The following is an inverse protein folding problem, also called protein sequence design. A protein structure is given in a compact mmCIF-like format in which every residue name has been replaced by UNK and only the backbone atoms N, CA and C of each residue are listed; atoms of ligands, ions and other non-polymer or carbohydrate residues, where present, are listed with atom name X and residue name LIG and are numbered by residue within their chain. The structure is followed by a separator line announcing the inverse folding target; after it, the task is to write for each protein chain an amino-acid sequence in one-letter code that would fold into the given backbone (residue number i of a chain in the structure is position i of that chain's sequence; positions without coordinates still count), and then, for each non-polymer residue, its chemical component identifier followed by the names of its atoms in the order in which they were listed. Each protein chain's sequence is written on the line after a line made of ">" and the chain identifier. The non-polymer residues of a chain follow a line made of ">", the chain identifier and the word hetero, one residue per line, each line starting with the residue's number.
data_IF_828455714702
#
_entry.id   IF_828455714702
#
_cell.length_a   1.000
_cell.length_b   1.000
_cell.length_c   1.000
_cell.angle_alpha   90.00
_cell.angle_beta   90.00
_cell.angle_gamma   90.00
#
_symmetry.space_group_name_H-M   'P 1'
#
loop_
_entity.id
_entity.type
_entity.pdbx_description
1 polymer ?
#
# COMPACT_ATOMS: atom_id res chain seq x y z
N UNK A 1 -0.04 1.56 14.57
CA UNK A 1 -0.06 3.20 14.95
C UNK A 1 1.52 3.11 13.58
N UNK A 2 0.44 3.64 12.61
CA UNK A 2 1.63 3.98 11.69
C UNK A 2 1.09 5.92 11.29
N UNK A 3 2.40 6.12 11.53
CA UNK A 3 2.46 7.79 11.49
C UNK A 3 2.65 7.69 10.30
N UNK A 4 2.43 8.79 9.15
CA UNK A 4 2.55 9.47 8.15
C UNK A 4 4.38 9.58 8.21
N UNK A 5 4.60 8.48 6.87
CA UNK A 5 6.11 8.19 6.53
C UNK A 5 6.66 9.62 6.38
N UNK A 6 7.30 10.05 7.48
CA UNK A 6 8.11 11.46 7.13
C UNK A 6 9.42 11.34 6.93
N UNK A 7 10.21 10.99 6.14
CA UNK A 7 11.64 10.25 6.52
C UNK A 7 12.46 11.10 4.53
N UNK A 8 12.99 12.18 4.79
CA UNK A 8 14.68 11.91 4.48
C UNK A 8 14.44 12.41 2.62
N UNK A 9 15.11 13.66 2.63
CA UNK A 9 15.43 14.12 1.30
C UNK A 9 14.66 14.43 0.46
N UNK A 10 14.09 15.87 -0.10
CA UNK A 10 13.52 15.92 -1.55
C UNK A 10 13.17 14.89 -2.25
N UNK A 11 11.94 14.27 -3.33
CA UNK A 11 12.23 13.35 -3.90
C UNK A 11 12.52 14.05 -5.49
N UNK A 12 13.64 13.83 -5.85
CA UNK A 12 13.52 14.04 -6.71
C UNK A 12 13.98 13.09 -8.03
N UNK A 13 13.11 13.88 -9.36
CA UNK A 13 13.23 13.10 -10.51
C UNK A 13 12.19 11.92 -10.62
N UNK A 14 11.98 10.95 -11.34
CA UNK A 14 11.49 10.05 -11.59
C UNK A 14 10.23 10.16 -12.27
N UNK A 15 9.73 11.17 -12.47
CA UNK A 15 8.70 11.64 -13.10
C UNK A 15 8.07 10.65 -14.65
N UNK A 16 8.95 9.59 -15.25
CA UNK A 16 8.33 9.07 -16.18
C UNK A 16 7.24 7.73 -15.14
N UNK A 17 8.74 7.36 -14.70
CA UNK A 17 7.96 6.12 -13.24
C UNK A 17 6.79 6.61 -12.54
N UNK A 18 6.79 7.37 -12.31
CA UNK A 18 5.53 8.19 -11.25
C UNK A 18 4.37 7.88 -12.53
N UNK A 19 4.04 8.72 -13.54
CA UNK A 19 3.38 8.28 -14.79
C UNK A 19 2.95 7.13 -15.29
N UNK A 20 4.21 6.50 -15.34
CA UNK A 20 3.52 4.73 -15.75
C UNK A 20 2.79 3.97 -14.86
N UNK A 21 3.01 4.22 -13.46
CA UNK A 21 2.85 4.03 -12.29
C UNK A 21 1.13 3.92 -12.37
N UNK A 22 0.63 5.52 -12.16
CA UNK A 22 -0.74 6.28 -12.58
C UNK A 22 -1.68 5.80 -13.53
N UNK A 23 -0.52 5.44 -15.02
CA UNK A 23 -1.12 5.13 -16.24
C UNK A 23 -1.84 3.57 -16.06
N UNK A 24 -1.08 3.07 -15.40
CA UNK A 24 -1.14 1.16 -15.08
C UNK A 24 -2.47 1.25 -14.25
N UNK A 25 -2.70 2.22 -13.23
CA UNK A 25 -3.68 2.07 -12.03
C UNK A 25 -5.23 2.22 -13.35
N UNK A 26 -5.04 3.49 -13.86
CA UNK A 26 -6.27 4.34 -14.66
C UNK A 26 -6.05 3.23 -15.81
N UNK A 27 -5.52 2.62 -16.41
CA UNK A 27 -6.23 1.02 -17.04
C UNK A 27 -6.82 -0.06 -16.25
N UNK A 28 -6.97 0.32 -14.90
CA UNK A 28 -7.40 -0.94 -14.18
C UNK A 28 -6.40 -2.26 -14.01
N UNK A 29 -5.37 -1.75 -13.78
CA UNK A 29 -4.49 -2.91 -13.07
C UNK A 29 -4.15 -2.95 -11.41
N UNK A 30 -4.80 -4.05 -11.52
CA UNK A 30 -4.77 -4.22 -9.91
C UNK A 30 -3.65 -4.44 -8.85
N UNK A 31 -2.24 -4.94 -9.64
CA UNK A 31 -1.41 -4.89 -8.93
C UNK A 31 -0.26 -3.99 -9.97
N UNK A 32 0.42 -3.20 -9.47
CA UNK A 32 2.20 -3.25 -9.83
C UNK A 32 3.14 -3.78 -9.73
N UNK A 33 4.18 -4.20 -9.93
CA UNK A 33 5.47 -4.65 -8.89
C UNK A 33 6.73 -3.65 -9.63
N UNK A 34 7.42 -3.35 -8.63
CA UNK A 34 8.44 -2.14 -8.72
C UNK A 34 9.59 -3.04 -9.04
N UNK A 35 10.54 -3.55 -9.90
CA UNK A 35 12.07 -3.98 -10.20
C UNK A 35 13.21 -3.27 -10.53
N UNK A 36 13.81 -4.04 -9.80
CA UNK A 36 15.49 -3.08 -9.63
C UNK A 36 16.11 -3.66 -9.18
N UNK A 37 17.32 -2.76 -8.90
CA UNK A 37 18.50 -3.13 -7.77
C UNK A 37 18.24 -2.63 -6.59
N UNK A 38 18.75 -2.95 -5.58
CA UNK A 38 19.14 -2.59 -4.22
C UNK A 38 19.36 -0.93 -3.78
N UNK A 39 18.66 -0.57 -2.89
CA UNK A 39 19.15 1.04 -3.26
C UNK A 39 18.44 1.77 -4.18
N UNK A 40 17.97 1.24 -4.92
CA UNK A 40 17.43 1.95 -6.50
C UNK A 40 16.02 2.84 -5.73
N UNK A 41 16.00 3.09 -4.59
CA UNK A 41 14.86 3.88 -4.12
C UNK A 41 13.13 3.32 -4.53
N UNK A 42 13.06 1.59 -4.58
CA UNK A 42 11.43 1.22 -5.38
C UNK A 42 10.72 1.79 -3.78
N UNK A 43 10.64 1.88 -2.82
CA UNK A 43 9.89 1.64 -1.59
C UNK A 43 9.80 3.30 -1.36
N UNK A 44 10.88 4.39 -1.92
CA UNK A 44 11.00 5.72 -2.09
C UNK A 44 9.21 6.06 -2.54
N UNK A 45 9.84 5.43 -4.32
CA UNK A 45 9.06 5.23 -5.80
C UNK A 45 7.48 5.39 -4.52
N UNK A 46 6.72 3.66 -4.38
CA UNK A 46 5.94 3.85 -4.04
C UNK A 46 5.39 4.62 -3.41
N UNK A 47 5.85 5.34 -2.07
CA UNK A 47 5.50 5.93 -1.26
C UNK A 47 5.16 7.57 -1.62
N UNK A 48 6.04 7.68 -2.87
CA UNK A 48 5.72 9.20 -3.48
C UNK A 48 4.37 9.00 -4.59
N UNK A 49 3.84 7.99 -4.75
CA UNK A 49 2.74 7.66 -5.84
C UNK A 49 1.66 7.34 -4.86
N UNK A 50 2.13 6.82 -3.64
CA UNK A 50 0.83 6.88 -2.77
C UNK A 50 0.61 8.48 -1.80
N UNK A 51 1.15 9.33 -1.93
CA UNK A 51 1.26 10.82 -1.59
C UNK A 51 0.69 11.44 -2.43
N UNK A 52 0.65 11.06 -3.67
CA UNK A 52 -0.34 12.06 -4.88
C UNK A 52 -1.63 10.97 -5.46
N UNK A 53 -2.22 10.26 -4.38
CA UNK A 53 -3.53 9.51 -4.81
C UNK A 53 -4.57 10.02 -3.39
N UNK A 54 -5.78 10.29 -3.36
CA UNK A 54 -5.99 11.01 -2.67
C UNK A 54 -6.95 9.00 -1.56
N UNK A 55 -6.87 9.17 -0.79
CA UNK A 55 -7.49 7.71 -0.39
C UNK A 55 -6.41 6.67 -0.48
N UNK A 56 -5.25 6.96 -1.23
CA UNK A 56 -4.39 5.55 -0.67
C UNK A 56 -3.54 5.40 0.71
N UNK A 57 -3.36 4.04 0.87
CA UNK A 57 -3.01 3.98 2.20
C UNK A 57 -1.32 2.79 1.73
N UNK A 58 -0.78 2.74 3.01
CA UNK A 58 0.76 2.42 2.71
C UNK A 58 0.59 1.13 4.07
N UNK A 59 0.35 -0.27 3.33
CA UNK A 59 0.17 -0.98 4.48
C UNK A 59 2.33 -2.02 3.97
N UNK A 60 2.66 -2.24 4.72
CA UNK A 60 3.73 -2.61 5.51
C UNK A 60 3.53 -4.21 5.59
N UNK A 61 3.99 -5.14 4.59
CA UNK A 61 4.21 -6.44 4.61
C UNK A 61 5.27 -7.76 5.08
N UNK A 62 6.39 -6.40 5.67
CA UNK A 62 7.86 -7.00 5.27
C UNK A 62 7.94 -8.19 6.41
N UNK A 63 7.34 -8.27 7.72
CA UNK A 63 6.82 -9.39 8.89
C UNK A 63 5.88 -9.86 9.31
N UNK A 64 5.06 -9.82 7.88
CA UNK A 64 3.58 -10.41 7.41
C UNK A 64 3.83 -12.01 7.09
N UNK A 65 3.57 -12.86 7.94
CA UNK A 65 4.26 -14.58 8.37
C UNK A 65 2.66 -15.38 8.28
N UNK A 66 1.71 -14.55 8.46
CA UNK A 66 0.39 -15.43 8.33
C UNK A 66 -0.74 -14.67 7.75
N UNK A 67 -2.00 -14.94 7.79
CA UNK A 67 -3.09 -14.43 7.31
C UNK A 67 -3.43 -13.30 8.47
N UNK A 68 -3.48 -13.75 9.61
CA UNK A 68 -4.03 -13.10 10.58
C UNK A 68 -3.51 -12.05 10.87
N UNK A 69 -1.56 -11.73 10.77
CA UNK A 69 -1.05 -11.25 10.79
C UNK A 69 -1.27 -10.16 9.66
N UNK A 70 -1.63 -10.27 8.13
CA UNK A 70 -2.05 -9.63 7.28
C UNK A 70 -3.23 -8.99 7.35
N UNK A 71 -4.86 -9.46 7.85
CA UNK A 71 -5.40 -9.12 8.03
C UNK A 71 -5.57 -7.66 9.50
N UNK A 72 -4.47 -8.18 10.43
CA UNK A 72 -4.33 -7.03 11.44
C UNK A 72 -3.94 -5.67 10.75
N UNK A 73 -2.81 -6.29 9.93
CA UNK A 73 -1.74 -5.31 9.27
C UNK A 73 -2.84 -4.02 8.40
N UNK A 74 -3.32 -5.13 7.24
CA UNK A 74 -4.54 -4.02 6.72
C UNK A 74 -5.95 -3.59 7.41
N UNK A 75 -6.10 -3.91 8.90
CA UNK A 75 -6.87 -3.82 9.52
C UNK A 75 -6.53 -2.13 10.00
N UNK A 76 -5.58 -2.38 10.76
CA UNK A 76 -4.89 -1.40 11.46
C UNK A 76 -4.41 0.29 10.49
N UNK A 77 -4.08 -0.04 9.08
CA UNK A 77 -3.93 0.96 8.06
C UNK A 77 -5.46 1.57 7.56
N UNK A 78 -6.21 0.89 7.83
CA UNK A 78 -8.00 1.35 6.98
C UNK A 78 -8.38 1.76 8.30
N UNK A 79 -7.98 1.79 9.99
CA UNK A 79 -8.66 2.35 10.80
C UNK A 79 -9.55 1.48 11.51
N UNK A 80 -10.37 0.28 11.04
CA UNK A 80 -11.29 -0.62 11.37
C UNK A 80 -11.01 -1.19 12.74
N UNK A 81 -10.79 -0.23 13.74
CA UNK A 81 -9.53 -0.69 15.36
C UNK A 81 -11.04 -1.79 15.93
N UNK A 82 -10.40 -2.96 16.30
CA UNK A 82 -11.09 -3.73 16.93
C UNK A 82 -12.52 -4.60 16.91
N UNK A 83 -12.89 -4.40 15.25
CA UNK A 83 -14.18 -5.05 15.47
C UNK A 83 -14.05 -6.96 15.29
N UNK A 84 -12.78 -6.69 16.12
CA UNK A 84 -12.01 -8.60 16.56
C UNK A 84 -12.72 -8.67 17.73
N UNK A 85 -13.99 -8.16 17.90
CA UNK A 85 -14.74 -8.88 19.16
C UNK A 85 -15.81 -9.78 19.04
N UNK A 86 -17.01 -8.95 17.73
CA UNK A 86 -17.74 -10.13 17.20
C UNK A 86 -17.31 -9.71 15.51
N UNK A 87 -17.29 -10.49 14.80
CA UNK A 87 -18.36 -11.71 14.67
C UNK A 87 -17.53 -12.91 13.71
N UNK A 88 -17.93 -13.82 13.78
CA UNK A 88 -18.58 -14.79 12.67
C UNK A 88 -19.29 -14.63 11.97
N UNK A 89 -19.09 -14.02 10.99
CA UNK A 89 -20.34 -13.97 9.66
C UNK A 89 -19.31 -13.70 8.44
N UNK A 90 -19.99 -14.47 7.91
CA UNK A 90 -19.75 -14.83 6.26
C UNK A 90 -19.26 -13.76 5.39
N UNK A 91 -17.79 -14.58 5.01
CA UNK A 91 -17.67 -13.90 3.61
C UNK A 91 -18.36 -13.82 2.18
N UNK A 92 -19.68 -12.81 2.50
CA UNK A 92 -19.95 -12.31 0.84
C UNK A 92 -18.98 -11.89 -0.08
N UNK A 93 -18.70 -12.62 -1.34
CA UNK A 93 -17.67 -12.10 -2.15
C UNK A 93 -18.04 -10.81 -2.96
N UNK A 94 -17.47 -9.50 -2.48
CA UNK A 94 -17.45 -8.67 -3.20
C UNK A 94 -16.58 -8.21 -4.30
N UNK A 95 -16.68 -8.82 -5.38
CA UNK A 95 -16.45 -9.26 -6.32
C UNK A 95 -16.56 -10.41 -7.70
N UNK A 96 -17.19 -9.18 -8.76
CA UNK A 96 -18.10 -9.94 -9.99
C UNK A 96 -17.37 -11.23 -10.50
#
# INVERSE_FOLDING_TARGET
>A
MSGPVRGGSPFIGRRRELRQISDAWAGGERLVTLLGPGGAGKTRLALEVARGEDGARVCHLEEVETIDDLLAAVGDVLELGALVGATSVAIERIGR
#
